data_IF_064764946258
#
_entry.id   IF_064764946258
#
_cell.length_a   1.000
_cell.length_b   1.000
_cell.length_c   1.000
_cell.angle_alpha   90.00
_cell.angle_beta   90.00
_cell.angle_gamma   90.00
#
_symmetry.space_group_name_H-M   'P 1'
#
loop_
_entity.id
_entity.type
_entity.pdbx_description
1 polymer ?
#
# COMPACT_ATOMS: atom_id res chain seq x y z
N UNK A 1 -2.26 5.37 -8.28
CA UNK A 1 -2.63 4.11 -8.84
C UNK A 1 -2.20 2.67 -9.13
N UNK A 2 -2.53 1.85 -9.06
CA UNK A 2 -1.82 0.37 -9.62
C UNK A 2 -0.16 0.70 -9.15
N UNK A 3 0.15 0.23 -8.02
CA UNK A 3 1.66 0.38 -7.37
C UNK A 3 1.72 -0.45 -6.28
N UNK A 4 3.07 -0.65 -6.86
CA UNK A 4 3.91 -1.36 -5.64
C UNK A 4 4.63 -0.55 -4.86
N UNK A 5 4.61 -0.77 -3.22
CA UNK A 5 5.53 -0.16 -2.66
C UNK A 5 5.90 -1.52 -1.72
N UNK A 6 7.17 -1.55 -1.87
CA UNK A 6 7.92 -2.37 -0.53
C UNK A 6 9.14 -2.32 -0.03
N UNK A 7 8.87 -2.66 1.08
CA UNK A 7 10.14 -2.33 1.79
C UNK A 7 10.57 -3.63 2.39
N UNK A 8 11.97 -4.66 2.18
CA UNK A 8 12.22 -5.56 2.42
C UNK A 8 13.26 -5.43 2.79
N UNK A 9 14.08 -4.43 3.20
CA UNK A 9 15.56 -4.34 4.21
C UNK A 9 15.38 -4.83 4.90
N UNK A 10 15.65 -5.52 5.60
CA UNK A 10 16.46 -6.79 7.16
C UNK A 10 16.36 -5.71 8.30
N UNK A 11 17.06 -4.25 8.27
CA UNK A 11 17.47 -3.70 9.33
C UNK A 11 16.59 -2.04 9.17
N UNK A 12 15.95 -2.13 8.41
CA UNK A 12 15.10 -0.61 8.25
C UNK A 12 14.26 -0.18 9.07
N UNK A 13 14.32 1.05 9.70
CA UNK A 13 13.53 1.75 10.18
C UNK A 13 12.39 2.73 9.96
N UNK A 14 12.58 2.34 8.14
CA UNK A 14 11.82 2.48 7.18
C UNK A 14 10.87 2.27 6.66
N UNK A 15 9.76 2.49 6.83
CA UNK A 15 7.88 1.77 6.54
C UNK A 15 7.79 1.98 4.70
N UNK A 16 6.92 1.19 3.95
CA UNK A 16 7.04 0.84 2.71
C UNK A 16 6.00 2.28 2.74
N UNK A 17 4.89 2.95 3.11
CA UNK A 17 4.71 4.56 3.11
C UNK A 17 4.89 4.85 4.18
N UNK A 18 4.87 6.20 3.90
CA UNK A 18 4.96 7.36 5.51
C UNK A 18 3.87 8.20 4.31
N UNK A 19 2.87 8.97 5.21
CA UNK A 19 1.98 10.16 5.24
C UNK A 19 1.71 11.00 5.91
N UNK A 20 2.40 12.49 5.87
CA UNK A 20 2.82 13.25 6.84
C UNK A 20 1.85 14.71 6.13
N UNK A 21 1.97 15.44 7.05
CA UNK A 21 1.33 16.98 6.92
C UNK A 21 2.65 17.68 7.48
N UNK A 22 3.91 17.36 7.65
CA UNK A 22 4.96 18.48 8.08
C UNK A 22 6.22 17.87 7.17
N UNK A 23 7.71 19.25 7.96
CA UNK A 23 8.39 18.61 8.15
C UNK A 23 9.20 19.13 9.36
N UNK A 24 10.30 18.43 9.80
CA UNK A 24 11.22 19.41 10.64
C UNK A 24 12.17 20.37 10.42
N UNK A 25 12.34 21.54 10.42
CA UNK A 25 12.74 22.40 10.41
C UNK A 25 14.52 22.46 10.70
N UNK A 26 15.52 23.35 10.30
CA UNK A 26 16.95 23.30 11.10
C UNK A 26 17.32 23.64 12.62
N UNK A 27 16.13 24.26 13.18
CA UNK A 27 15.67 24.61 14.56
C UNK A 27 14.76 23.69 15.11
N UNK A 28 15.32 22.42 14.81
CA UNK A 28 13.82 21.38 15.42
C UNK A 28 12.12 22.10 15.41
N UNK A 29 12.20 22.73 14.70
CA UNK A 29 10.60 23.42 14.87
C UNK A 29 9.76 22.26 13.64
N UNK A 30 8.46 21.95 13.94
CA UNK A 30 7.86 21.50 12.64
C UNK A 30 7.33 22.67 12.15
N UNK A 31 6.98 21.97 11.17
CA UNK A 31 6.39 23.41 10.09
C UNK A 31 5.00 22.75 9.34
N UNK A 32 4.17 23.00 9.22
CA UNK A 32 3.07 22.04 8.97
C UNK A 32 2.91 22.53 7.50
N UNK A 33 2.32 22.31 6.23
CA UNK A 33 1.52 22.17 5.74
C UNK A 33 0.17 21.50 5.11
N UNK A 34 -0.34 21.62 4.31
CA UNK A 34 -2.26 21.39 4.64
C UNK A 34 -1.89 20.20 3.58
N UNK A 35 -2.36 18.75 3.62
CA UNK A 35 -2.77 17.44 3.13
C UNK A 35 -4.26 17.52 2.65
N UNK A 36 -4.13 17.95 1.63
CA UNK A 36 -5.86 18.44 0.49
C UNK A 36 -6.21 17.42 0.45
N UNK A 37 -5.26 15.78 -0.01
CA UNK A 37 -5.64 14.88 -0.62
C UNK A 37 -4.26 13.46 -0.72
N UNK A 38 -4.50 12.46 -0.20
CA UNK A 38 -4.10 11.58 -0.78
C UNK A 38 -4.59 10.05 -0.86
N UNK A 39 -4.87 9.98 -1.99
CA UNK A 39 -5.54 8.36 -3.01
C UNK A 39 -4.62 7.30 -3.57
N UNK A 40 -4.84 6.20 -2.84
CA UNK A 40 -4.52 4.74 -3.27
C UNK A 40 -5.52 3.92 -3.59
N UNK A 41 -5.54 3.65 -4.75
CA UNK A 41 -6.26 2.48 -5.70
C UNK A 41 -5.50 1.27 -6.37
N UNK A 42 -5.63 0.22 -5.60
CA UNK A 42 -5.17 -1.15 -6.37
C UNK A 42 -3.46 -0.97 -6.24
N UNK A 43 -3.42 -0.64 -4.62
CA UNK A 43 -1.77 -0.85 -4.58
C UNK A 43 -1.67 -1.68 -3.69
N UNK A 44 -0.66 -2.25 -3.57
CA UNK A 44 0.43 -3.30 -2.55
C UNK A 44 1.54 -2.31 -2.05
N UNK A 45 1.22 -2.61 -0.15
CA UNK A 45 1.90 -1.66 0.30
C UNK A 45 2.48 -3.31 1.60
N UNK A 46 3.74 -3.70 1.03
CA UNK A 46 4.05 -4.87 1.53
C UNK A 46 5.25 -4.24 2.49
N UNK A 47 6.13 -5.12 2.77
CA UNK A 47 7.48 -5.22 3.21
C UNK A 47 7.89 -6.41 4.77
N UNK A 48 8.90 -5.93 5.21
CA UNK A 48 9.18 -6.54 6.10
C UNK A 48 8.93 -6.36 7.57
N UNK A 49 8.67 -5.04 7.88
CA UNK A 49 8.02 -4.21 9.36
C UNK A 49 6.70 -5.22 9.07
N UNK A 50 5.99 -5.25 10.97
CA UNK A 50 5.45 -5.24 11.38
C UNK A 50 4.00 -4.73 10.57
N UNK A 51 3.94 -2.83 10.49
CA UNK A 51 3.19 -1.92 9.62
C UNK A 51 4.06 -1.59 8.93
N UNK A 52 3.36 -1.31 7.49
CA UNK A 52 4.61 -0.99 6.74
C UNK A 52 3.64 0.47 5.62
N UNK A 53 2.38 1.02 6.91
CA UNK A 53 1.45 2.31 6.59
C UNK A 53 1.83 3.61 7.76
N UNK A 54 2.25 4.46 7.65
CA UNK A 54 1.86 4.86 9.06
C UNK A 54 1.72 6.61 8.49
N UNK A 55 0.14 7.02 9.13
CA UNK A 55 -0.01 8.29 9.32
C UNK A 55 0.14 9.56 10.34
N UNK A 56 0.68 9.80 9.68
CA UNK A 56 1.67 10.52 10.95
C UNK A 56 0.88 12.04 10.62
N UNK A 57 0.27 13.00 11.43
CA UNK A 57 -0.77 13.72 11.53
C UNK A 57 0.15 14.60 12.22
N UNK A 58 0.37 16.07 12.25
CA UNK A 58 0.73 17.23 13.01
C UNK A 58 -1.09 18.34 12.66
N UNK A 59 -1.28 18.94 13.91
CA UNK A 59 -2.44 19.59 13.69
C UNK A 59 -2.16 21.28 13.22
N UNK A 60 -0.60 21.23 12.88
CA UNK A 60 -0.41 23.08 12.30
C UNK A 60 -0.91 23.41 11.08
N UNK A 61 -1.06 22.22 10.12
CA UNK A 61 -1.83 22.41 9.04
C UNK A 61 -3.37 21.07 8.68
N UNK A 62 -3.93 21.31 7.61
CA UNK A 62 -4.73 20.89 7.44
C UNK A 62 -4.80 19.04 6.92
N UNK A 63 -5.59 18.29 7.69
CA UNK A 63 -5.52 16.83 7.36
C UNK A 63 -6.56 16.63 6.86
N UNK A 64 -6.50 16.12 5.28
CA UNK A 64 -7.29 15.34 4.85
C UNK A 64 -6.99 13.75 5.03
N UNK A 65 -8.26 13.03 5.78
CA UNK A 65 -7.70 11.37 5.71
C UNK A 65 -7.07 10.76 4.43
N UNK A 66 -6.22 10.15 4.34
CA UNK A 66 -6.16 9.83 3.41
C UNK A 66 -7.22 8.21 2.99
N UNK A 67 -7.34 8.55 1.07
CA UNK A 67 -8.02 7.55 0.81
C UNK A 67 -7.81 5.95 0.31
N UNK A 68 -7.81 4.91 0.60
CA UNK A 68 -7.02 3.26 0.23
C UNK A 68 -8.64 2.47 -0.14
N UNK A 69 -8.66 2.24 -1.62
CA UNK A 69 -9.68 1.23 -2.01
C UNK A 69 -8.56 0.47 -3.12
N UNK A 70 -9.39 -0.74 -2.81
CA UNK A 70 -8.61 -2.02 -3.00
C UNK A 70 -7.11 -2.11 -2.70
N UNK A 71 -6.76 -2.21 -1.64
CA UNK A 71 -5.26 -2.38 -1.80
C UNK A 71 -5.16 -3.19 -0.50
N UNK A 72 -3.94 -3.52 -1.34
CA UNK A 72 -3.24 -4.98 -0.23
C UNK A 72 -2.37 -4.35 1.55
N UNK A 73 -2.62 -4.40 2.47
CA UNK A 73 -1.50 -3.60 3.34
C UNK A 73 -0.96 -4.59 4.24
N UNK A 74 0.31 -4.62 4.49
CA UNK A 74 0.97 -5.17 6.26
C UNK A 74 0.82 -4.31 6.59
N UNK A 75 -0.36 -5.00 7.45
CA UNK A 75 -0.55 -4.03 9.28
C UNK A 75 -1.14 -4.87 10.33
N UNK A 76 0.53 -5.68 10.75
CA UNK A 76 0.09 -6.45 11.70
C UNK A 76 0.53 -5.21 12.95
N UNK A 77 -1.39 -5.00 13.64
CA UNK A 77 -1.21 -3.94 14.48
C UNK A 77 -1.14 -5.10 15.99
N UNK A 78 -0.12 -5.65 16.24
CA UNK A 78 -0.18 -7.11 17.65
C UNK A 78 0.05 -5.90 19.11
N UNK A 79 0.02 -4.54 18.92
CA UNK A 79 0.32 -3.77 19.88
C UNK A 79 -1.41 -2.91 20.63
N UNK A 80 -2.07 -3.37 19.35
CA UNK A 80 -3.11 -2.79 19.67
C UNK A 80 -3.22 -0.81 19.66
N UNK A 81 -1.98 -0.48 18.87
CA UNK A 81 -1.35 1.27 19.18
C UNK A 81 -2.09 1.65 17.82
N UNK A 82 -2.85 0.87 16.89
CA UNK A 82 -3.64 2.02 15.97
C UNK A 82 -5.40 1.48 16.09
N UNK A 83 -5.46 0.71 17.55
CA UNK A 83 -6.88 0.09 17.64
C UNK A 83 -7.93 1.01 17.60
N UNK A 84 -8.09 2.53 18.46
CA UNK A 84 -8.95 3.43 18.17
C UNK A 84 -8.55 4.65 17.64
N UNK A 85 -7.49 4.54 16.84
CA UNK A 85 -7.23 6.08 15.75
C UNK A 85 -8.32 5.57 14.98
N UNK A 86 -9.22 6.98 14.70
CA UNK A 86 -10.05 6.98 13.71
C UNK A 86 -9.47 7.27 12.67
N UNK A 87 -8.09 7.53 11.84
CA UNK A 87 -7.38 7.74 10.60
C UNK A 87 -7.13 6.29 10.26
N UNK A 88 -6.89 5.17 10.85
CA UNK A 88 -6.98 4.01 10.69
C UNK A 88 -8.35 2.71 10.78
N UNK A 89 -9.23 3.51 10.95
CA UNK A 89 -10.66 2.90 10.39
C UNK A 89 -11.07 2.23 9.13
N UNK A 90 -10.59 2.66 8.02
CA UNK A 90 -10.55 1.82 7.07
C UNK A 90 -9.77 0.37 6.72
N UNK A 91 -9.04 0.00 7.72
CA UNK A 91 -8.26 -0.93 7.28
C UNK A 91 -9.04 -2.48 7.91
N UNK A 92 -9.86 -2.24 8.54
CA UNK A 92 -11.19 -3.33 9.13
C UNK A 92 -11.81 -3.71 8.19
N UNK A 93 -11.62 -2.35 6.84
CA UNK A 93 -12.89 -2.78 5.79
C UNK A 93 -12.52 -3.26 4.58
N UNK A 94 -12.77 -4.96 5.05
CA UNK A 94 -12.34 -6.06 3.84
C UNK A 94 -13.00 -5.85 2.39
N UNK A 95 -13.83 -4.76 2.40
CA UNK A 95 -14.25 -5.23 0.36
C UNK A 95 -13.39 -4.13 -0.22
N UNK A 96 -12.34 -3.31 0.85
CA UNK A 96 -11.63 -2.54 0.02
C UNK A 96 -10.43 -2.71 0.80
N UNK A 97 -9.61 -3.61 2.07
CA UNK A 97 -8.22 -3.59 2.33
C UNK A 97 -8.02 -5.19 1.97
N UNK A 98 -7.39 -5.59 1.70
CA UNK A 98 -6.59 -7.43 2.18
C UNK A 98 -5.78 -6.61 2.87
N UNK A 99 -5.86 -7.22 4.25
CA UNK A 99 -4.79 -6.64 5.50
C UNK A 99 -4.38 -8.10 5.42
N UNK A 100 -2.81 -7.91 5.79
CA UNK A 100 -1.94 -8.59 6.09
C UNK A 100 -2.06 -9.93 4.89
N UNK A 101 -2.20 -10.19 3.95
CA UNK A 101 -2.55 -10.87 2.74
C UNK A 101 -1.29 -10.88 2.18
N UNK A 102 -1.47 -12.24 1.35
CA UNK A 102 0.11 -12.53 0.36
C UNK A 102 0.21 -12.13 -0.62
N UNK A 103 1.13 -11.47 -1.36
CA UNK A 103 1.34 -10.77 -2.42
C UNK A 103 2.10 -11.98 -2.92
N UNK A 104 2.43 -12.84 -2.77
CA UNK A 104 3.48 -14.07 -3.26
C UNK A 104 4.27 -12.93 -4.40
N UNK A 105 5.59 -12.67 -4.34
CA UNK A 105 6.36 -11.76 -4.53
C UNK A 105 6.96 -12.90 -5.76
N UNK A 106 7.34 -13.16 -6.22
CA UNK A 106 8.47 -13.94 -7.10
C UNK A 106 10.36 -13.51 -6.48
N UNK A 107 10.32 -12.86 -6.44
CA UNK A 107 11.60 -12.72 -5.20
C UNK A 107 11.92 -11.06 -4.93
N UNK A 108 10.86 -10.79 -3.78
CA UNK A 108 11.07 -9.48 -3.18
C UNK A 108 12.57 -9.31 -2.26
N UNK A 109 13.18 -9.94 -1.81
CA UNK A 109 14.81 -9.95 -1.65
C UNK A 109 15.54 -8.95 -2.64
N UNK A 110 15.27 -9.32 -3.80
CA UNK A 110 15.78 -8.63 -4.86
C UNK A 110 14.75 -7.60 -6.10
N UNK A 111 14.08 -7.18 -5.17
CA UNK A 111 13.15 -6.31 -5.58
C UNK A 111 12.31 -6.15 -7.03
N UNK A 112 11.82 -8.10 -6.96
CA UNK A 112 11.63 -8.79 -8.24
C UNK A 112 9.91 -8.78 -7.57
N UNK A 113 9.37 -7.94 -7.86
CA UNK A 113 8.12 -7.68 -6.85
C UNK A 113 6.71 -8.38 -8.25
N UNK A 114 6.75 -9.09 -9.20
CA UNK A 114 6.31 -9.43 -9.91
C UNK A 114 4.94 -10.34 -9.01
N UNK A 115 3.56 -10.33 -9.51
CA UNK A 115 3.03 -11.33 -8.00
C UNK A 115 2.58 -12.59 -8.58
N UNK A 116 2.34 -13.62 -8.08
CA UNK A 116 2.23 -14.68 -8.50
C UNK A 116 0.98 -15.06 -8.55
N UNK A 117 0.43 -16.54 -8.69
CA UNK A 117 -1.33 -17.52 -9.44
C UNK A 117 -1.47 -17.22 -7.43
N UNK A 118 -0.70 -17.12 -7.08
CA UNK A 118 -1.11 -17.56 -5.30
C UNK A 118 -1.24 -15.99 -4.35
N UNK A 119 -1.39 -15.17 -5.31
CA UNK A 119 -1.42 -13.74 -4.75
C UNK A 119 -2.93 -13.36 -3.99
N UNK A 120 -3.25 -13.12 -3.23
CA UNK A 120 -4.03 -12.38 -2.54
C UNK A 120 -4.73 -10.96 -3.39
N UNK A 121 -3.79 -10.82 -3.99
CA UNK A 121 -4.25 -9.19 -4.90
C UNK A 121 -4.48 -9.84 -6.54
N UNK A 122 -5.10 -11.11 -6.68
CA UNK A 122 -5.10 -11.58 -7.95
C UNK A 122 -6.95 -11.04 -7.94
N UNK A 123 -7.43 -10.29 -9.07
CA UNK A 123 -9.05 -9.92 -9.09
C UNK A 123 -9.33 -9.31 -7.84
N UNK A 124 -8.61 -8.65 -7.38
CA UNK A 124 -9.14 -7.95 -5.98
C UNK A 124 -9.53 -6.06 -6.76
N UNK A 125 -8.55 -5.60 -7.45
CA UNK A 125 -8.42 -4.46 -8.09
C UNK A 125 -10.10 -4.30 -8.55
N UNK A 126 -10.47 -2.78 -8.97
CA UNK A 126 -11.38 -2.55 -10.06
C UNK A 126 -10.49 -2.13 -10.94
N UNK A 127 -11.00 -1.89 -11.84
CA UNK A 127 -11.35 -1.91 -13.52
C UNK A 127 -10.89 -0.27 -13.35
N UNK A 128 -9.48 0.27 -13.47
CA UNK A 128 -9.54 1.97 -13.36
C UNK A 128 -9.06 1.93 -14.91
N UNK A 129 -9.38 1.27 -16.05
CA UNK A 129 -9.14 1.80 -17.06
C UNK A 129 -7.36 1.82 -17.73
N UNK A 130 -6.78 0.92 -17.06
CA UNK A 130 -5.56 0.67 -17.10
C UNK A 130 -4.96 -0.33 -17.50
N UNK A 131 -4.81 -0.13 -18.97
CA UNK A 131 -4.62 -1.56 -20.44
C UNK A 131 -3.36 -2.65 -19.35
N UNK A 132 -2.18 -1.85 -19.16
CA UNK A 132 -0.93 -2.65 -19.12
C UNK A 132 -0.29 -1.80 -17.87
N UNK A 133 0.81 -3.32 -17.50
CA UNK A 133 1.04 -3.14 -16.26
C UNK A 133 2.56 -2.31 -16.71
N UNK A 134 3.59 -2.14 -15.45
CA UNK A 134 4.68 -1.49 -15.33
C UNK A 134 5.60 -1.84 -16.30
N UNK A 135 5.68 -2.88 -16.96
CA UNK A 135 6.37 -3.39 -17.75
C UNK A 135 5.90 -4.36 -19.04
N UNK A 136 4.90 -3.46 -19.39
CA UNK A 136 3.70 -3.47 -20.39
C UNK A 136 3.12 -4.91 -20.94
N UNK A 137 2.96 -5.69 -19.91
CA UNK A 137 1.90 -6.52 -19.67
C UNK A 137 0.20 -6.70 -20.30
N UNK A 138 -0.13 -6.79 -20.79
CA UNK A 138 -1.70 -7.04 -20.59
C UNK A 138 -2.02 -7.08 -19.49
N UNK A 139 -3.30 -5.72 -19.26
CA UNK A 139 -4.04 -6.45 -17.67
C UNK A 139 -4.88 -7.05 -18.26
N UNK A 140 -5.59 -8.48 -17.19
CA UNK A 140 -6.62 -9.01 -17.55
C UNK A 140 -7.60 -8.49 -16.77
N UNK A 141 -8.69 -8.11 -17.21
CA UNK A 141 -9.91 -8.04 -16.82
C UNK A 141 -11.52 -9.26 -16.88
N UNK A 142 -11.52 -9.24 -15.79
CA UNK A 142 -12.70 -10.35 -15.26
C UNK A 142 -13.59 -9.83 -14.31
N UNK A 143 -15.06 -9.79 -15.08
CA UNK A 143 -16.09 -9.38 -14.55
C UNK A 143 -15.77 -7.90 -13.84
N UNK A 144 -14.79 -6.53 -14.50
CA UNK A 144 -14.55 -5.62 -13.93
C UNK A 144 -13.75 -5.62 -12.83
N UNK A 145 -12.74 -6.25 -12.81
CA UNK A 145 -11.81 -6.69 -11.48
C UNK A 145 -10.42 -7.09 -12.21
N UNK A 146 -9.80 -6.40 -12.07
CA UNK A 146 -7.99 -6.74 -12.23
C UNK A 146 -7.32 -7.09 -10.96
N UNK A 147 -5.78 -7.11 -11.67
CA UNK A 147 -4.66 -7.50 -10.07
C UNK A 147 -4.21 -5.84 -9.58
N UNK A 148 -3.92 -6.24 -8.37
CA UNK A 148 -3.56 -4.89 -7.79
C UNK A 148 -2.18 -4.93 -7.80
N UNK A 149 -1.76 -3.13 -7.22
CA UNK A 149 0.09 -3.39 -7.48
C UNK A 149 0.27 -2.95 -9.16
N UNK A 150 1.04 -2.89 -9.20
CA UNK A 150 2.33 -2.33 -10.29
C UNK A 150 2.22 -3.42 -11.72
N UNK A 151 1.84 -5.43 -11.36
CA UNK A 151 1.95 -5.98 -12.43
C UNK A 151 0.91 -7.59 -12.22
N UNK A 152 0.80 -7.38 -13.73
CA UNK A 152 -0.11 -8.47 -13.79
C UNK A 152 1.02 -9.80 -13.86
N UNK A 153 -0.54 -10.75 -12.65
CA UNK A 153 0.27 -11.69 -12.23
C UNK A 153 0.64 -13.06 -13.04
N UNK A 154 1.81 -13.84 -13.05
CA UNK A 154 2.12 -14.57 -13.86
C UNK A 154 2.31 -16.04 -12.83
N UNK A 155 2.36 -17.48 -13.40
CA UNK A 155 2.54 -18.48 -13.07
C UNK A 155 4.04 -18.75 -12.91
N UNK A 156 4.83 -19.23 -11.85
CA UNK A 156 6.33 -18.88 -11.71
C UNK A 156 6.41 -20.26 -12.17
N UNK A 157 7.88 -20.58 -12.86
CA UNK A 157 8.33 -21.89 -12.80
C UNK A 157 8.34 -22.44 -11.66
N UNK A 158 8.43 -24.35 -11.99
CA UNK A 158 8.43 -24.83 -10.72
C UNK A 158 10.46 -24.46 -10.36
#
# INVERSE_FOLDING_TARGET
KQCTFNNNTASSKQLAVLINNYYTDENNQAVGFNLAQAAFSNCIIFGSNQVELLLDKNDIGAWTTPVFSKCQIKFNNSNNQFTNNPDYAFINDTSTIIKNGTPDFFNANNNQLIIGADSDGNNFGDDLGITTDVIGTTRIVTANKVDIGAYQHVVFPD
#
